data_IF_740085738246
#
_entry.id   IF_740085738246
#
_cell.length_a   1.000
_cell.length_b   1.000
_cell.length_c   1.000
_cell.angle_alpha   90.00
_cell.angle_beta   90.00
_cell.angle_gamma   90.00
#
_symmetry.space_group_name_H-M   'P 1'
#
loop_
_entity.id
_entity.type
_entity.pdbx_description
1 polymer ?
#
# COMPACT_ATOMS: atom_id res chain seq x y z
N UNK A 1 -14.46 -23.44 7.43
CA UNK A 1 -15.45 -23.24 8.30
C UNK A 1 -14.76 -23.06 9.83
N UNK A 2 -16.04 -21.94 9.97
CA UNK A 2 -15.95 -21.54 11.49
C UNK A 2 -16.45 -22.17 12.32
N UNK A 3 -15.98 -22.70 13.39
CA UNK A 3 -16.31 -23.11 15.12
C UNK A 3 -18.05 -22.48 15.32
N UNK A 4 -18.51 -22.81 15.06
CA UNK A 4 -20.21 -22.52 16.13
C UNK A 4 -20.21 -22.91 17.46
N UNK A 5 -19.98 -21.61 17.82
CA UNK A 5 -20.04 -21.26 19.29
C UNK A 5 -18.93 -20.20 20.45
N UNK A 6 -18.00 -19.72 18.95
CA UNK A 6 -17.17 -18.95 19.39
C UNK A 6 -17.13 -17.26 18.78
N UNK A 7 -18.68 -17.53 18.03
CA UNK A 7 -19.31 -15.78 17.33
C UNK A 7 -19.13 -14.80 18.00
N UNK A 8 -19.56 -14.44 19.38
CA UNK A 8 -19.47 -13.31 20.13
C UNK A 8 -17.81 -12.50 20.10
N UNK A 9 -17.22 -13.45 20.85
CA UNK A 9 -15.64 -12.71 20.76
C UNK A 9 -14.99 -12.94 19.73
N UNK A 10 -15.16 -13.73 18.48
CA UNK A 10 -14.45 -13.64 17.42
C UNK A 10 -14.96 -12.33 16.43
N UNK A 11 -16.45 -12.23 16.41
CA UNK A 11 -16.82 -11.06 15.76
C UNK A 11 -16.16 -9.87 16.67
N UNK A 12 -15.99 -9.66 17.55
CA UNK A 12 -15.72 -8.57 18.33
C UNK A 12 -13.97 -8.31 18.21
N UNK A 13 -13.25 -9.24 18.26
CA UNK A 13 -12.19 -8.87 17.96
C UNK A 13 -11.81 -8.83 16.33
N UNK A 14 -12.30 -9.37 15.50
CA UNK A 14 -12.11 -9.14 14.17
C UNK A 14 -12.85 -7.97 14.02
N UNK A 15 -13.97 -6.97 14.59
CA UNK A 15 -14.12 -6.35 14.32
C UNK A 15 -13.36 -5.31 14.68
N UNK A 16 -13.18 -5.54 15.25
CA UNK A 16 -12.02 -4.34 16.56
C UNK A 16 -10.42 -4.32 15.65
N UNK A 17 -9.76 -5.83 15.23
CA UNK A 17 -8.95 -5.35 14.30
C UNK A 17 -9.05 -5.34 12.41
N UNK A 18 -10.64 -5.20 11.95
CA UNK A 18 -10.92 -5.08 11.31
C UNK A 18 -10.87 -3.18 11.45
N UNK A 19 -11.37 -2.30 11.87
CA UNK A 19 -11.31 -1.28 12.13
C UNK A 19 -10.12 -0.66 12.24
N UNK A 20 -9.17 -1.10 12.62
CA UNK A 20 -7.20 -1.18 12.46
C UNK A 20 -6.75 -1.29 11.14
N UNK A 21 -7.11 -2.28 10.28
CA UNK A 21 -7.41 -2.49 8.93
C UNK A 21 -7.65 -1.54 8.09
N UNK A 22 -8.73 -1.41 8.22
CA UNK A 22 -9.56 -0.48 7.23
C UNK A 22 -9.14 1.25 7.42
N UNK A 23 -8.09 1.42 8.49
CA UNK A 23 -7.46 2.86 8.82
C UNK A 23 -5.79 2.76 8.11
N UNK A 24 -5.40 1.06 7.86
CA UNK A 24 -3.72 0.85 7.76
C UNK A 24 -3.82 0.97 6.49
N UNK A 25 -5.14 0.78 5.44
CA UNK A 25 -5.01 0.67 3.74
C UNK A 25 -5.21 2.05 3.07
N UNK A 26 -4.70 3.19 3.37
CA UNK A 26 -5.14 4.30 3.08
C UNK A 26 -3.73 4.54 1.83
N UNK A 27 -4.75 4.02 0.57
CA UNK A 27 -4.23 3.78 -0.44
C UNK A 27 -3.67 5.51 -1.13
N UNK A 28 -2.18 5.85 -1.56
CA UNK A 28 -2.17 7.20 -1.41
C UNK A 28 -1.38 7.33 -3.60
N UNK A 29 -2.49 8.06 -3.99
CA UNK A 29 -1.80 8.16 -5.51
C UNK A 29 -0.95 9.28 -5.99
N UNK A 30 0.17 9.16 -5.75
CA UNK A 30 1.54 10.06 -6.03
C UNK A 30 1.55 10.66 -7.32
N UNK A 31 1.61 11.95 -7.51
CA UNK A 31 1.58 12.56 -9.22
C UNK A 31 2.82 12.37 -9.54
N UNK A 32 3.95 11.62 -10.56
CA UNK A 32 5.29 12.15 -10.92
C UNK A 32 5.27 13.36 -11.37
N UNK A 33 6.46 14.05 -10.78
CA UNK A 33 7.30 15.11 -11.20
C UNK A 33 8.23 15.50 -11.82
N UNK A 34 8.75 16.15 -12.99
CA UNK A 34 10.13 16.40 -13.48
C UNK A 34 11.01 16.02 -12.20
N UNK A 35 11.96 15.02 -13.13
CA UNK A 35 13.21 14.22 -12.20
C UNK A 35 13.00 13.28 -11.47
N UNK A 36 11.86 13.02 -11.06
CA UNK A 36 11.00 11.99 -10.43
C UNK A 36 11.69 10.46 -11.39
N UNK A 37 12.08 9.37 -10.81
CA UNK A 37 12.33 8.20 -11.61
C UNK A 37 11.50 6.73 -10.58
N UNK A 38 11.30 6.14 -10.93
CA UNK A 38 10.73 4.87 -9.62
C UNK A 38 11.30 4.62 -8.08
N UNK A 39 12.46 4.58 -8.25
CA UNK A 39 13.65 4.07 -7.70
C UNK A 39 13.36 5.32 -6.28
N UNK A 40 13.77 6.59 -6.29
CA UNK A 40 13.59 7.49 -5.76
C UNK A 40 12.08 8.15 -5.43
N UNK A 41 11.38 7.58 -5.80
CA UNK A 41 10.04 7.60 -5.72
C UNK A 41 9.63 5.92 -4.22
N UNK A 42 10.39 4.96 -4.75
CA UNK A 42 10.12 3.99 -3.44
C UNK A 42 11.01 4.49 -2.62
N UNK A 43 11.95 5.11 -2.53
CA UNK A 43 12.77 5.10 -1.33
C UNK A 43 12.01 6.45 -0.47
N UNK A 44 11.27 7.23 -1.22
CA UNK A 44 10.83 8.63 -0.42
C UNK A 44 9.41 7.86 0.09
N UNK A 45 8.87 7.22 -0.28
CA UNK A 45 7.50 6.28 0.85
C UNK A 45 8.40 5.09 1.26
N UNK A 46 9.76 4.62 1.39
CA UNK A 46 9.90 3.68 1.98
C UNK A 46 9.21 2.06 1.99
N UNK A 47 9.32 2.27 0.98
CA UNK A 47 8.65 1.14 0.17
C UNK A 47 9.77 0.11 -1.04
N UNK A 48 9.91 -1.04 -0.87
CA UNK A 48 10.23 -1.71 -2.19
C UNK A 48 10.18 -1.57 -3.51
N UNK A 49 10.90 -1.25 -4.45
CA UNK A 49 11.02 -0.64 -5.52
C UNK A 49 10.37 -1.77 -6.16
N UNK A 50 10.34 -3.32 -6.14
CA UNK A 50 9.39 -4.07 -7.13
C UNK A 50 8.13 -4.09 -6.47
N UNK A 51 7.88 -3.98 -4.54
CA UNK A 51 6.35 -3.83 -4.63
C UNK A 51 5.45 -2.88 -5.17
N UNK A 52 6.59 -1.85 -5.30
CA UNK A 52 5.82 -0.42 -6.42
C UNK A 52 5.44 -0.73 -7.66
N UNK A 53 6.74 -1.45 -8.35
CA UNK A 53 5.92 -2.02 -9.97
C UNK A 53 4.75 -3.11 -9.69
N UNK A 54 5.08 -3.89 -9.25
CA UNK A 54 3.61 -5.02 -8.70
C UNK A 54 2.68 -4.02 -8.96
N UNK A 55 2.11 -3.05 -7.59
CA UNK A 55 1.05 -2.31 -7.69
C UNK A 55 0.13 -1.66 -8.76
N UNK A 56 1.37 -1.26 -9.66
CA UNK A 56 1.18 -0.15 -10.50
C UNK A 56 1.49 -1.12 -12.24
N UNK A 57 1.29 -2.24 -12.19
CA UNK A 57 1.51 -3.20 -13.15
C UNK A 57 2.81 -3.00 -14.45
N UNK A 58 3.85 -2.28 -13.35
CA UNK A 58 4.64 -1.61 -14.09
C UNK A 58 6.18 -2.26 -14.64
N UNK A 59 7.02 -2.55 -15.46
CA UNK A 59 8.15 -3.73 -15.42
C UNK A 59 9.07 -2.72 -15.07
N UNK A 60 10.25 -2.81 -14.94
CA UNK A 60 11.84 -1.79 -14.66
C UNK A 60 11.86 -1.43 -15.50
N UNK A 61 11.34 -2.20 -17.13
CA UNK A 61 11.95 -1.24 -18.15
C UNK A 61 11.23 0.01 -18.23
N UNK A 62 10.24 0.43 -17.74
CA UNK A 62 9.27 1.33 -18.45
C UNK A 62 9.57 2.81 -18.19
N UNK A 63 9.60 3.82 -18.61
CA UNK A 63 9.88 4.77 -18.23
C UNK A 63 8.54 5.49 -17.91
N UNK A 64 8.75 6.33 -16.32
CA UNK A 64 7.57 7.41 -15.88
C UNK A 64 7.73 9.06 -16.38
N UNK A 65 6.33 9.58 -16.65
CA UNK A 65 6.52 10.71 -16.91
C UNK A 65 5.81 11.62 -16.30
N UNK A 66 6.57 13.00 -16.05
CA UNK A 66 5.46 14.01 -15.25
C UNK A 66 4.20 13.66 -15.37
N UNK A 67 3.22 13.64 -14.48
CA UNK A 67 2.23 13.87 -14.52
C UNK A 67 1.12 12.61 -14.03
N UNK A 68 2.19 11.01 -14.50
CA UNK A 68 1.89 10.03 -13.92
C UNK A 68 1.22 9.80 -12.79
N UNK A 69 0.43 8.67 -12.33
CA UNK A 69 -0.19 8.34 -11.06
C UNK A 69 0.28 7.21 -11.15
N UNK A 70 0.94 6.88 -9.52
CA UNK A 70 1.59 6.30 -9.15
C UNK A 70 1.11 5.45 -7.60
N UNK A 71 0.45 4.53 -7.80
CA UNK A 71 -0.06 4.06 -6.63
C UNK A 71 0.94 3.30 -5.51
N UNK A 72 0.62 3.95 -4.56
CA UNK A 72 2.11 3.76 -3.10
C UNK A 72 1.25 3.16 -2.11
N UNK A 73 1.60 2.25 -1.11
CA UNK A 73 1.22 1.45 -0.18
C UNK A 73 2.16 1.77 0.60
N UNK A 74 2.56 3.54 1.52
CA UNK A 74 3.48 3.45 2.15
C UNK A 74 3.37 2.32 3.68
N UNK A 75 4.68 1.89 3.77
CA UNK A 75 5.30 1.27 4.85
C UNK A 75 4.64 2.08 6.02
N UNK A 76 3.33 1.70 6.72
CA UNK A 76 3.30 2.72 8.20
C UNK A 76 4.93 1.71 9.31
N UNK A 77 5.58 3.64 9.50
CA UNK A 77 6.52 3.78 10.82
C UNK A 77 5.25 3.56 11.80
N UNK A 78 5.81 2.37 12.55
CA UNK A 78 5.15 2.26 13.70
C UNK A 78 6.24 2.83 14.54
N UNK A 79 5.95 3.96 15.35
CA UNK A 79 6.07 4.74 16.46
C UNK A 79 5.52 4.20 17.55
#
# INVERSE_FOLDING_TARGET
MIPKGSSTGFHNRYKKNMNVWAQQEKTHIYIVQKGDNLSNIAERFNVPLPALLIWNRISHRNHIHPGDRILVYPKKLNE
#
